data_IF_330048885229
#
_entry.id   IF_330048885229
#
_cell.length_a   1.000
_cell.length_b   1.000
_cell.length_c   1.000
_cell.angle_alpha   90.00
_cell.angle_beta   90.00
_cell.angle_gamma   90.00
#
_symmetry.space_group_name_H-M   'P 1'
#
loop_
_entity.id
_entity.type
_entity.pdbx_description
1 polymer ?
#
# COMPACT_ATOMS: atom_id res chain seq x y z
N UNK A 1 -31.90 -29.79 43.47
CA UNK A 1 -31.49 -29.73 41.96
C UNK A 1 -31.73 -28.24 41.14
N UNK A 2 -30.01 -28.07 41.26
CA UNK A 2 -29.30 -26.99 40.52
C UNK A 2 -30.05 -26.68 39.13
N UNK A 3 -30.28 -25.65 38.61
CA UNK A 3 -31.19 -25.61 37.27
C UNK A 3 -30.05 -24.96 36.40
N UNK A 4 -29.12 -25.37 35.57
CA UNK A 4 -28.34 -24.99 34.91
C UNK A 4 -28.77 -23.20 33.69
N UNK A 5 -28.54 -22.18 34.34
CA UNK A 5 -28.58 -21.53 33.12
C UNK A 5 -27.23 -21.24 31.60
N UNK A 6 -28.33 -20.96 30.97
CA UNK A 6 -27.37 -21.17 29.51
C UNK A 6 -27.70 -19.41 29.52
N UNK A 7 -26.41 -18.91 29.56
CA UNK A 7 -26.59 -17.62 29.40
C UNK A 7 -25.98 -17.71 27.94
N UNK A 8 -27.15 -17.33 26.84
CA UNK A 8 -26.89 -16.88 25.35
C UNK A 8 -26.66 -15.73 25.48
N UNK A 9 -25.53 -15.33 25.27
CA UNK A 9 -24.98 -13.43 24.61
C UNK A 9 -25.32 -13.19 23.52
N UNK A 10 -26.73 -12.55 23.17
CA UNK A 10 -26.95 -12.16 21.89
C UNK A 10 -26.34 -11.32 21.85
N UNK A 11 -25.04 -11.82 20.72
CA UNK A 11 -23.85 -10.94 19.40
C UNK A 11 -24.92 -10.08 18.87
N UNK A 12 -25.14 -8.61 19.05
CA UNK A 12 -25.96 -8.06 18.19
C UNK A 12 -25.60 -8.06 16.61
N UNK A 13 -26.57 -8.63 15.93
CA UNK A 13 -26.96 -8.22 14.88
C UNK A 13 -27.08 -7.31 14.41
N UNK A 14 -25.43 -7.17 13.49
CA UNK A 14 -25.49 -6.27 12.35
C UNK A 14 -26.64 -5.87 11.43
N UNK A 15 -27.31 -4.85 11.52
CA UNK A 15 -28.61 -4.13 10.57
C UNK A 15 -27.95 -2.88 9.90
N UNK A 16 -27.71 -3.65 8.19
CA UNK A 16 -27.61 -2.32 7.31
C UNK A 16 -28.68 -1.51 7.32
N UNK A 17 -27.77 -0.13 7.14
CA UNK A 17 -28.52 0.93 6.31
C UNK A 17 -28.84 0.59 5.55
N UNK A 18 -29.99 1.14 4.97
CA UNK A 18 -30.86 0.85 3.34
C UNK A 18 -29.60 1.05 2.00
N UNK A 19 -28.70 2.07 2.44
CA UNK A 19 -27.60 2.57 1.71
C UNK A 19 -26.66 1.55 1.56
N UNK A 20 -26.27 0.82 2.72
CA UNK A 20 -25.06 -0.17 2.54
C UNK A 20 -25.63 -1.21 2.58
N UNK A 21 -27.13 -1.78 2.40
CA UNK A 21 -27.65 -3.07 1.71
C UNK A 21 -27.49 -2.59 0.40
N UNK A 22 -27.75 -1.98 -0.20
CA UNK A 22 -27.24 -1.49 -1.55
C UNK A 22 -25.68 -2.21 -2.09
N UNK A 23 -24.82 -1.59 -1.17
CA UNK A 23 -23.35 -1.79 -1.72
C UNK A 23 -23.42 -3.47 -1.58
N UNK A 24 -24.14 -4.04 -0.31
CA UNK A 24 -24.11 -5.59 -0.14
C UNK A 24 -24.35 -6.43 -1.52
N UNK A 25 -25.68 -6.13 -1.55
CA UNK A 25 -26.15 -6.50 -2.65
C UNK A 25 -25.64 -6.49 -4.07
N UNK A 26 -25.04 -5.49 -4.15
CA UNK A 26 -24.58 -4.58 -5.97
C UNK A 26 -24.02 -5.66 -6.68
N UNK A 27 -24.12 -6.48 -7.90
CA UNK A 27 -23.24 -7.26 -8.61
C UNK A 27 -22.65 -6.12 -9.63
N UNK A 28 -22.33 -5.45 -9.71
CA UNK A 28 -21.55 -4.09 -9.97
C UNK A 28 -20.13 -5.06 -10.37
N UNK A 29 -19.55 -4.89 -11.42
CA UNK A 29 -17.57 -5.26 -12.15
C UNK A 29 -17.32 -4.63 -10.81
N UNK A 30 -17.20 -3.40 -10.52
CA UNK A 30 -16.84 -1.87 -9.79
C UNK A 30 -17.63 -1.26 -9.23
N UNK A 31 -17.23 -0.98 -7.24
CA UNK A 31 -18.00 -0.33 -6.89
C UNK A 31 -17.21 0.84 -6.14
N UNK A 32 -16.91 2.00 -6.35
CA UNK A 32 -16.76 3.36 -5.54
C UNK A 32 -17.49 3.95 -4.34
N UNK A 33 -17.58 3.91 -3.63
CA UNK A 33 -18.66 4.05 -2.18
C UNK A 33 -17.56 5.59 -1.57
N UNK A 34 -18.19 6.62 -1.63
CA UNK A 34 -18.02 7.80 -0.97
C UNK A 34 -18.29 7.48 0.65
N UNK A 35 -17.71 7.37 1.35
CA UNK A 35 -18.29 7.48 2.89
C UNK A 35 -17.60 7.58 4.27
N UNK A 36 -18.20 8.81 4.78
CA UNK A 36 -17.29 9.43 5.76
C UNK A 36 -16.52 8.75 6.93
N UNK A 37 -15.93 9.44 7.77
CA UNK A 37 -16.16 8.89 9.38
C UNK A 37 -17.02 8.25 9.82
N UNK A 38 -16.50 7.01 10.50
CA UNK A 38 -17.43 6.21 11.20
C UNK A 38 -18.79 5.47 10.10
N UNK A 39 -18.62 5.37 8.83
CA UNK A 39 -20.07 5.28 8.41
C UNK A 39 -20.27 4.18 8.24
N UNK A 40 -19.05 2.98 9.08
CA UNK A 40 -19.36 1.73 9.31
C UNK A 40 -18.59 0.79 7.93
N UNK A 41 -17.58 1.66 7.18
CA UNK A 41 -17.23 1.00 6.14
C UNK A 41 -16.47 -0.50 5.76
N UNK A 42 -16.03 -0.91 6.93
CA UNK A 42 -15.49 -1.90 7.22
C UNK A 42 -16.51 -3.25 7.28
N UNK A 43 -17.22 -2.59 8.35
CA UNK A 43 -18.60 -3.64 8.21
C UNK A 43 -19.13 -3.66 7.57
N UNK A 44 -19.60 -2.85 6.29
CA UNK A 44 -20.10 -2.78 5.22
C UNK A 44 -19.43 -4.21 4.44
N UNK A 45 -17.99 -3.64 4.19
CA UNK A 45 -17.08 -4.86 3.26
C UNK A 45 -17.47 -6.25 4.19
N UNK A 46 -16.95 -6.51 4.62
CA UNK A 46 -17.09 -7.84 5.65
C UNK A 46 -19.08 -8.12 5.35
N UNK A 47 -20.20 -7.11 5.57
CA UNK A 47 -21.38 -7.96 5.20
C UNK A 47 -21.41 -7.94 3.31
N UNK A 48 -20.71 -7.54 2.47
CA UNK A 48 -20.20 -7.72 1.64
C UNK A 48 -19.71 -9.08 1.11
N UNK A 49 -18.85 -9.23 2.03
CA UNK A 49 -17.80 -10.20 1.61
C UNK A 49 -18.95 -11.75 2.04
N UNK A 50 -19.77 -11.71 3.34
CA UNK A 50 -20.30 -12.57 3.70
C UNK A 50 -21.42 -13.09 3.11
N UNK A 51 -22.22 -12.24 2.29
CA UNK A 51 -23.38 -12.62 0.74
C UNK A 51 -22.17 -12.85 0.01
N UNK A 52 -21.16 -13.68 -0.22
CA UNK A 52 -20.88 -14.09 -1.45
C UNK A 52 -19.41 -15.69 -0.56
N UNK A 53 -20.14 -16.28 -0.37
CA UNK A 53 -19.22 -17.44 0.81
C UNK A 53 -17.99 -18.31 -0.38
N UNK A 54 -18.63 -18.24 -1.63
CA UNK A 54 -18.10 -19.22 -2.72
C UNK A 54 -16.83 -18.12 -3.59
N UNK A 55 -16.63 -16.90 -2.93
CA UNK A 55 -15.94 -16.03 -3.54
C UNK A 55 -14.54 -15.73 -2.88
N UNK A 56 -13.60 -16.17 -3.65
CA UNK A 56 -12.23 -15.45 -3.00
C UNK A 56 -11.94 -14.42 -2.89
N UNK A 57 -12.02 -13.66 -1.78
CA UNK A 57 -12.05 -12.30 -1.52
C UNK A 57 -10.36 -11.55 -1.00
N UNK A 58 -9.93 -10.52 -1.69
CA UNK A 58 -8.62 -10.15 -1.09
C UNK A 58 -9.06 -8.57 -0.49
N UNK A 59 -8.64 -8.23 0.62
CA UNK A 59 -9.16 -7.14 1.49
C UNK A 59 -7.74 -6.85 1.22
N UNK A 60 -7.37 -5.30 0.78
CA UNK A 60 -6.44 -4.49 0.96
C UNK A 60 -6.08 -3.57 2.18
N UNK A 61 -5.42 -3.59 3.03
CA UNK A 61 -5.75 -2.41 4.52
C UNK A 61 -4.28 -1.77 4.57
N UNK A 62 -4.80 -0.57 4.60
CA UNK A 62 -3.68 0.38 4.49
C UNK A 62 -2.51 0.37 5.16
N UNK A 63 -2.45 -0.03 6.66
CA UNK A 63 -1.59 -0.97 7.28
C UNK A 63 -1.89 -1.89 8.33
N UNK A 64 -0.58 -1.96 8.51
CA UNK A 64 -1.08 -3.45 9.69
C UNK A 64 -2.02 -3.52 10.32
N UNK A 65 -2.14 -2.44 11.53
CA UNK A 65 -3.27 -2.50 12.61
C UNK A 65 -4.44 -2.60 11.92
N UNK A 66 -4.98 -1.98 10.78
CA UNK A 66 -6.02 -2.54 9.89
C UNK A 66 -6.00 -3.46 9.25
N UNK A 67 -4.89 -4.19 9.41
CA UNK A 67 -5.48 -6.17 8.49
C UNK A 67 -5.53 -6.55 10.02
N UNK A 68 -4.93 -6.44 11.18
CA UNK A 68 -5.09 -7.69 12.02
C UNK A 68 -6.25 -6.69 12.73
N UNK A 69 -7.15 -5.64 13.09
CA UNK A 69 -8.55 -5.53 13.03
C UNK A 69 -9.50 -6.40 12.10
N UNK A 70 -9.25 -6.30 10.42
CA UNK A 70 -10.09 -7.24 9.23
C UNK A 70 -9.63 -8.30 9.58
N UNK A 71 -8.90 -8.93 10.23
CA UNK A 71 -8.63 -10.13 10.20
C UNK A 71 -9.50 -10.62 11.25
N UNK A 72 -10.00 -10.13 11.85
CA UNK A 72 -10.90 -10.74 13.62
C UNK A 72 -12.31 -10.17 12.82
N UNK A 73 -12.78 -9.83 11.77
CA UNK A 73 -14.20 -9.39 11.38
C UNK A 73 -14.40 -9.73 9.93
N UNK A 74 -13.80 -10.26 9.28
CA UNK A 74 -14.01 -10.59 7.80
C UNK A 74 -14.31 -12.04 7.32
N UNK A 75 -15.22 -13.03 7.57
CA UNK A 75 -15.05 -14.20 7.07
C UNK A 75 -14.08 -14.87 6.19
N UNK A 76 -14.23 -16.03 6.39
CA UNK A 76 -13.01 -17.15 5.81
C UNK A 76 -12.87 -16.81 4.48
N UNK A 77 -13.32 -16.28 3.56
CA UNK A 77 -13.29 -16.60 2.42
C UNK A 77 -12.32 -14.93 1.96
N UNK A 78 -12.10 -14.17 2.82
CA UNK A 78 -11.51 -13.39 2.63
C UNK A 78 -9.79 -13.13 2.99
N UNK A 79 -9.16 -12.64 2.62
CA UNK A 79 -7.50 -13.02 2.66
C UNK A 79 -7.41 -11.22 2.84
N UNK A 80 -6.95 -10.86 4.11
CA UNK A 80 -6.61 -9.48 4.15
C UNK A 80 -4.94 -9.75 4.35
N UNK A 81 -4.67 -8.33 3.76
CA UNK A 81 -3.39 -8.25 3.54
C UNK A 81 -3.17 -6.28 3.31
N UNK A 82 -1.99 -6.21 3.85
CA UNK A 82 -1.49 -4.88 3.24
C UNK A 82 -0.47 -4.42 1.80
N UNK A 83 -0.98 -3.83 1.52
CA UNK A 83 -0.02 -3.95 -0.12
C UNK A 83 1.63 -4.16 0.30
N UNK A 84 2.10 -3.31 0.69
CA UNK A 84 3.35 -4.21 1.32
C UNK A 84 3.45 -5.10 1.60
N UNK A 85 2.75 -6.10 2.63
CA UNK A 85 2.58 -7.30 2.80
C UNK A 85 3.04 -8.45 1.39
N UNK A 86 2.36 -7.98 0.67
CA UNK A 86 2.30 -8.68 -0.86
C UNK A 86 3.14 -8.36 -1.59
N UNK A 87 3.58 -6.85 -1.68
CA UNK A 87 4.85 -6.38 -2.58
C UNK A 87 6.33 -7.41 -1.69
N UNK A 88 6.16 -6.94 -0.47
CA UNK A 88 7.33 -8.19 0.24
C UNK A 88 7.70 -9.78 -0.10
N UNK A 89 6.30 -10.26 -0.43
CA UNK A 89 6.35 -11.58 -0.96
C UNK A 89 7.11 -11.99 -2.04
N UNK A 90 6.54 -11.07 -2.99
CA UNK A 90 7.10 -10.79 -4.43
C UNK A 90 8.25 -10.47 -4.68
N UNK A 91 8.81 -9.06 -4.58
CA UNK A 91 9.80 -8.38 -4.12
C UNK A 91 10.67 -8.40 -3.16
N UNK A 92 10.65 -8.57 -2.23
CA UNK A 92 10.91 -7.81 -0.93
C UNK A 92 12.12 -8.95 -0.53
N UNK A 93 11.49 -10.64 -0.20
CA UNK A 93 12.56 -11.73 0.18
C UNK A 93 13.36 -11.53 -0.39
N UNK A 94 14.58 -11.18 -1.39
CA UNK A 94 15.70 -11.16 -1.73
C UNK A 94 16.50 -10.31 -0.90
N UNK A 95 15.97 -9.40 -0.62
CA UNK A 95 16.47 -7.94 -0.37
C UNK A 95 16.55 -8.26 1.14
N UNK A 96 16.34 -9.28 2.18
CA UNK A 96 15.80 -9.38 3.72
C UNK A 96 17.20 -9.04 4.84
N UNK A 97 18.29 -9.18 4.18
CA UNK A 97 19.55 -9.35 4.49
C UNK A 97 20.31 -7.61 4.33
N UNK A 98 19.59 -6.49 4.05
CA UNK A 98 19.70 -5.37 3.57
C UNK A 98 18.46 -3.95 3.91
N UNK A 99 17.35 -4.64 4.19
CA UNK A 99 16.05 -4.01 4.53
C UNK A 99 16.30 -2.88 6.00
N UNK A 100 16.08 -2.03 5.34
CA UNK A 100 15.88 -1.16 6.57
C UNK A 100 14.46 -0.25 6.54
N UNK A 101 14.56 0.82 7.47
CA UNK A 101 13.14 1.49 7.82
C UNK A 101 13.46 2.97 6.83
N UNK A 102 14.40 3.09 6.37
CA UNK A 102 15.03 4.22 5.62
C UNK A 102 16.30 4.47 5.27
N UNK A 103 16.49 5.15 4.37
CA UNK A 103 18.20 5.54 3.86
C UNK A 103 18.87 6.71 4.57
N UNK A 104 19.80 6.28 5.00
CA UNK A 104 20.74 7.58 5.87
C UNK A 104 21.74 8.15 4.58
N UNK A 105 21.41 9.63 4.85
CA UNK A 105 22.26 10.73 3.86
C UNK A 105 23.26 10.65 3.76
N UNK A 106 24.42 10.34 5.24
CA UNK A 106 25.59 9.85 5.64
C UNK A 106 26.21 8.62 4.94
N UNK A 107 25.31 7.78 4.20
CA UNK A 107 25.93 6.42 3.50
C UNK A 107 26.00 6.87 2.13
N UNK A 108 24.87 7.78 1.59
CA UNK A 108 24.64 7.86 0.44
C UNK A 108 26.02 9.36 0.20
N UNK A 109 26.02 10.13 0.88
CA UNK A 109 27.09 10.68 1.03
C UNK A 109 27.97 10.46 0.51
N UNK A 110 28.86 9.42 1.68
CA UNK A 110 29.78 8.67 1.46
C UNK A 110 30.28 7.43 0.17
N UNK A 111 28.57 6.93 -0.21
CA UNK A 111 29.08 5.78 -1.41
C UNK A 111 29.38 6.98 -2.59
N UNK A 112 28.60 8.07 -3.01
CA UNK A 112 28.95 9.33 -4.07
C UNK A 112 29.61 9.65 -3.95
N UNK A 113 30.62 10.01 -2.87
CA UNK A 113 31.38 11.07 -2.55
C UNK A 113 30.94 12.68 -2.92
N UNK A 114 29.59 12.65 -2.01
CA UNK A 114 28.71 13.79 -2.19
C UNK A 114 28.97 14.63 -1.12
N UNK A 115 28.76 16.15 -1.12
CA UNK A 115 28.03 16.38 0.27
C UNK A 115 26.52 16.18 0.73
N UNK A 116 26.43 15.92 1.72
CA UNK A 116 25.23 15.44 2.67
C UNK A 116 24.39 16.24 1.80
N UNK A 117 24.32 17.28 2.03
CA UNK A 117 22.84 18.30 1.35
C UNK A 117 22.49 17.79 0.13
N UNK A 118 23.55 17.59 -0.84
CA UNK A 118 23.55 16.57 -2.25
C UNK A 118 22.54 15.27 -2.00
N UNK A 119 22.78 14.70 -0.70
CA UNK A 119 22.98 13.59 -0.56
C UNK A 119 21.43 13.13 -0.23
N UNK A 120 20.95 14.31 0.81
CA UNK A 120 19.74 14.60 0.88
C UNK A 120 18.22 14.76 -0.52
N UNK A 121 18.88 16.00 -0.65
CA UNK A 121 18.20 16.15 -2.23
C UNK A 121 18.01 15.01 -2.77
N UNK A 122 19.17 14.07 -3.08
CA UNK A 122 18.44 12.80 -3.60
C UNK A 122 17.92 11.83 -3.26
N UNK A 123 17.91 11.93 -2.06
CA UNK A 123 17.28 10.49 -1.31
C UNK A 123 15.67 11.28 -1.34
N UNK A 124 15.77 12.57 -0.88
CA UNK A 124 13.88 13.01 -0.80
C UNK A 124 13.18 13.03 -2.57
N UNK A 125 14.15 13.29 -3.49
CA UNK A 125 13.99 13.20 -4.80
C UNK A 125 13.24 11.56 -5.28
N UNK A 126 13.93 10.93 -4.54
CA UNK A 126 13.91 9.26 -5.06
C UNK A 126 12.67 8.89 -3.76
N UNK A 127 12.42 9.53 -2.56
CA UNK A 127 11.37 8.87 -2.25
C UNK A 127 9.74 9.18 -2.51
N UNK A 128 10.11 10.75 -3.65
CA UNK A 128 8.97 11.22 -3.96
C UNK A 128 8.41 10.20 -5.25
N UNK A 129 9.49 9.98 -5.88
CA UNK A 129 9.22 9.20 -7.07
C UNK A 129 8.77 7.37 -7.01
N UNK A 130 9.54 7.30 -5.22
CA UNK A 130 8.84 5.84 -4.76
C UNK A 130 7.77 5.57 -4.51
N UNK A 131 6.89 7.01 -4.18
CA UNK A 131 5.18 7.43 -4.04
C UNK A 131 4.44 7.21 -4.77
N UNK A 132 5.30 7.66 -6.44
CA UNK A 132 4.56 8.44 -7.48
C UNK A 132 3.88 6.87 -8.76
N UNK A 133 3.02 7.50 -9.64
CA UNK A 133 2.53 6.38 -10.56
C UNK A 133 3.98 6.60 -11.34
N UNK A 134 5.00 7.18 -11.31
CA UNK A 134 5.79 7.08 -12.72
C UNK A 134 6.74 6.09 -13.00
N UNK A 135 7.31 5.56 -14.21
CA UNK A 135 8.13 4.99 -14.03
C UNK A 135 9.31 5.09 -14.17
N UNK A 136 9.44 6.54 -13.90
CA UNK A 136 11.10 6.95 -13.89
C UNK A 136 11.36 7.80 -13.22
N UNK A 137 12.47 8.33 -13.14
CA UNK A 137 12.63 9.41 -11.77
C UNK A 137 12.70 10.35 -13.11
N UNK A 138 12.18 11.27 -12.98
CA UNK A 138 11.84 13.01 -13.39
C UNK A 138 12.17 13.97 -12.52
N UNK A 139 12.37 15.07 -13.01
CA UNK A 139 12.68 16.62 -12.24
C UNK A 139 11.61 16.94 -11.79
N UNK A 140 9.90 16.50 -11.75
CA UNK A 140 9.01 17.04 -10.82
C UNK A 140 9.27 16.65 -9.77
N UNK A 141 9.68 15.05 -9.53
CA UNK A 141 10.05 13.76 -7.78
C UNK A 141 11.17 15.22 -7.11
N UNK A 142 11.83 16.38 -7.58
CA UNK A 142 12.92 16.70 -7.62
C UNK A 142 11.78 17.82 -7.21
N UNK A 143 11.33 18.60 -7.91
CA UNK A 143 10.74 20.15 -7.69
C UNK A 143 9.67 19.69 -6.31
N UNK A 144 8.87 19.00 -6.17
CA UNK A 144 7.69 18.00 -5.39
C UNK A 144 8.51 17.97 -3.90
N UNK A 145 10.04 17.42 -3.95
CA UNK A 145 10.61 17.15 -2.76
C UNK A 145 11.73 19.09 -1.98
N UNK A 146 11.13 19.57 -2.75
CA UNK A 146 11.44 21.12 -2.30
C UNK A 146 13.09 21.47 -2.85
N UNK A 147 13.52 20.81 -3.58
CA UNK A 147 15.05 21.07 -4.55
C UNK A 147 15.21 21.75 -5.23
N UNK A 148 16.27 22.92 -4.43
CA UNK A 148 16.47 24.17 -5.11
C UNK A 148 16.61 23.79 -7.18
N UNK A 149 16.30 24.27 -8.03
CA UNK A 149 16.20 24.25 -9.39
C UNK A 149 17.63 24.02 -9.91
N UNK A 150 18.80 24.64 -9.21
CA UNK A 150 19.85 25.07 -9.67
C UNK A 150 20.80 23.33 -9.20
N UNK A 151 20.20 22.86 -8.19
CA UNK A 151 20.61 21.06 -7.54
C UNK A 151 19.72 20.30 -8.24
N UNK A 152 18.48 20.38 -8.98
CA UNK A 152 17.43 19.65 -9.61
C UNK A 152 17.78 18.27 -10.52
N UNK A 153 19.14 19.26 -11.47
CA UNK A 153 20.04 17.51 -12.12
C UNK A 153 20.84 17.03 -11.41
N UNK A 154 21.04 17.49 -10.49
CA UNK A 154 22.50 16.66 -9.26
C UNK A 154 21.21 15.73 -8.48
N UNK A 155 20.41 16.53 -8.00
CA UNK A 155 19.64 15.29 -7.11
C UNK A 155 19.13 14.35 -7.71
N UNK A 156 18.70 14.09 -9.26
CA UNK A 156 18.28 13.07 -10.39
C UNK A 156 19.09 12.41 -10.32
N UNK A 157 20.64 12.80 -10.83
CA UNK A 157 21.74 11.91 -10.88
C UNK A 157 21.40 10.85 -9.96
N UNK A 158 21.67 11.62 -8.27
CA UNK A 158 22.20 10.78 -6.85
C UNK A 158 20.84 9.86 -6.63
N UNK A 159 19.87 10.10 -7.00
CA UNK A 159 18.47 9.56 -7.12
C UNK A 159 18.53 7.96 -7.50
N UNK A 160 19.00 8.18 -8.92
CA UNK A 160 19.19 7.09 -9.95
C UNK A 160 19.90 6.61 -9.62
N UNK A 161 21.30 7.34 -9.24
CA UNK A 161 22.81 5.81 -8.91
C UNK A 161 22.33 5.59 -7.41
N UNK A 162 21.36 6.13 -6.11
CA UNK A 162 20.97 5.48 -5.11
C UNK A 162 19.88 4.30 -5.67
N UNK A 163 19.19 4.34 -6.12
CA UNK A 163 18.23 3.33 -6.90
C UNK A 163 18.77 2.03 -7.38
N UNK A 164 19.94 2.02 -8.21
CA UNK A 164 20.58 1.16 -8.93
C UNK A 164 21.05 0.56 -7.88
N UNK A 165 22.20 1.26 -6.99
CA UNK A 165 22.60 0.32 -6.01
C UNK A 165 21.80 -0.64 -4.95
N UNK A 166 20.73 0.73 -4.42
CA UNK A 166 19.23 -0.04 -3.77
C UNK A 166 19.08 -1.31 -4.13
N UNK A 167 18.53 -1.91 -5.46
CA UNK A 167 17.60 -3.02 -5.69
C UNK A 167 19.10 -4.10 -6.25
N UNK A 168 20.50 -3.91 -6.57
CA UNK A 168 21.25 -4.49 -6.12
C UNK A 168 21.45 -5.84 -4.43
N UNK A 169 20.95 -6.98 -4.68
CA UNK A 169 21.03 -7.78 -3.66
C UNK A 169 22.60 -8.28 -3.16
N UNK A 170 23.68 -8.10 -3.83
CA UNK A 170 25.47 -8.49 -4.00
C UNK A 170 25.81 -6.48 -3.12
N UNK A 171 25.25 -5.91 -3.43
CA UNK A 171 25.76 -4.35 -2.72
C UNK A 171 24.68 -4.13 -1.30
N UNK A 172 25.42 -4.07 -0.55
CA UNK A 172 25.00 -3.77 1.14
C UNK A 172 25.05 -2.25 1.07
N UNK A 173 25.76 -1.54 0.33
CA UNK A 173 25.76 -0.11 1.37
C UNK A 173 24.71 1.21 0.82
N UNK A 174 23.75 0.79 0.28
CA UNK A 174 22.48 1.46 0.76
C UNK A 174 21.49 0.36 0.65
N UNK A 175 20.48 0.18 2.08
CA UNK A 175 19.56 -0.59 2.09
C UNK A 175 18.32 -0.53 1.42
N UNK A 176 17.68 -1.39 0.96
CA UNK A 176 16.40 -1.67 0.38
C UNK A 176 15.28 -1.04 1.55
N UNK A 177 14.68 -0.03 0.95
CA UNK A 177 13.68 0.15 2.00
C UNK A 177 11.83 -0.38 1.64
N UNK A 178 11.06 -0.46 2.33
CA UNK A 178 9.96 -1.00 2.40
C UNK A 178 8.94 -0.22 1.10
N UNK A 179 9.43 0.90 0.48
CA UNK A 179 8.44 1.78 -0.65
C UNK A 179 9.59 1.10 -1.79
N UNK A 180 10.71 0.75 -1.99
CA UNK A 180 11.81 0.26 -2.69
C UNK A 180 11.08 -1.19 -3.11
N UNK A 181 10.75 -1.71 -2.65
CA UNK A 181 10.53 -3.04 -3.15
C UNK A 181 8.46 -3.02 -3.51
N UNK A 182 8.23 -2.37 -3.07
CA UNK A 182 6.40 -1.94 -3.63
C UNK A 182 6.53 -0.93 -4.50
N UNK A 183 8.06 -0.33 -5.16
CA UNK A 183 8.12 0.13 -6.66
C UNK A 183 8.55 -0.89 -7.49
N UNK A 184 9.41 -1.87 -7.12
CA UNK A 184 9.68 -2.95 -7.95
C UNK A 184 8.25 -3.91 -8.54
N UNK A 185 7.96 -4.35 -7.24
CA UNK A 185 6.15 -4.34 -7.17
C UNK A 185 5.10 -3.84 -8.48
N UNK A 186 5.05 -2.43 -8.31
CA UNK A 186 4.65 -1.39 -8.93
C UNK A 186 4.98 -1.45 -10.21
N UNK A 187 6.59 -1.50 -10.33
CA UNK A 187 6.94 -1.26 -12.12
C UNK A 187 6.93 -3.13 -12.78
N UNK A 188 7.00 -4.15 -12.04
CA UNK A 188 6.63 -5.58 -12.56
C UNK A 188 5.27 -5.42 -13.39
N UNK A 189 4.69 -4.93 -13.18
CA UNK A 189 2.79 -4.44 -13.21
C UNK A 189 2.54 -5.75 -12.65
N UNK A 190 2.77 -6.19 -11.53
CA UNK A 190 1.71 -7.93 -10.84
C UNK A 190 0.12 -7.24 -10.62
N UNK A 191 -0.69 -8.47 -10.63
CA UNK A 191 -1.65 -8.26 -10.77
C UNK A 191 -2.21 -9.24 -9.54
N UNK A 192 -2.82 -9.20 -8.76
CA UNK A 192 -3.56 -9.77 -7.78
C UNK A 192 -4.63 -11.15 -8.41
N UNK A 193 -3.53 -12.31 -8.94
CA UNK A 193 -4.15 -12.98 -9.26
C UNK A 193 -4.66 -14.23 -8.63
N UNK A 194 -5.58 -14.45 -8.74
CA UNK A 194 -6.15 -15.93 -7.83
C UNK A 194 -7.60 -15.19 -6.82
N UNK A 195 -7.87 -14.24 -6.98
CA UNK A 195 -8.31 -13.54 -5.97
C UNK A 195 -10.12 -13.12 -7.35
N UNK A 196 -11.10 -13.16 -6.70
CA UNK A 196 -12.17 -12.83 -7.66
C UNK A 196 -13.20 -11.66 -6.98
N UNK A 197 -12.52 -10.71 -5.92
CA UNK A 197 -12.58 -9.73 -5.45
C UNK A 197 -11.57 -9.06 -5.04
N UNK A 198 -11.30 -7.58 -5.29
CA UNK A 198 -10.45 -7.06 -4.42
C UNK A 198 -11.09 -6.17 -3.73
N UNK A 199 -10.78 -6.09 -2.03
CA UNK A 199 -11.89 -4.42 -1.75
C UNK A 199 -10.55 -4.07 -1.13
N UNK A 200 -10.98 -2.51 -1.09
CA UNK A 200 -9.60 -2.00 -0.12
C UNK A 200 -10.82 -0.76 0.53
N UNK A 201 -10.20 -0.08 1.62
CA UNK A 201 -10.59 0.36 2.71
C UNK A 201 -9.88 1.89 2.42
N UNK A 202 -10.40 2.99 2.38
CA UNK A 202 -9.51 4.49 1.91
C UNK A 202 -8.58 4.19 0.53
N UNK A 203 -9.55 4.06 -0.75
CA UNK A 203 -9.14 4.29 -1.83
C UNK A 203 -8.71 6.00 -2.07
N UNK A 204 -7.44 6.48 -1.74
CA UNK A 204 -6.98 8.51 -2.01
C UNK A 204 -8.23 8.50 -3.04
N UNK A 205 -8.71 9.90 -2.83
CA UNK A 205 -9.19 10.48 -4.19
C UNK A 205 -7.95 11.43 -4.76
N UNK A 206 -7.41 10.59 -5.48
CA UNK A 206 -6.19 11.50 -6.40
C UNK A 206 -7.08 12.04 -7.55
N UNK A 207 -7.31 13.54 -7.40
CA UNK A 207 -8.00 14.20 -8.62
C UNK A 207 -7.51 13.73 -10.18
N UNK A 208 -6.19 13.49 -10.47
CA UNK A 208 -5.74 12.89 -11.27
C UNK A 208 -5.89 11.82 -12.52
N UNK A 209 -6.87 10.91 -11.43
CA UNK A 209 -7.61 9.81 -12.37
C UNK A 209 -8.68 10.06 -12.47
N UNK A 210 -8.45 11.21 -13.91
CA UNK A 210 -9.61 11.15 -15.07
C UNK A 210 -9.36 10.08 -15.53
N UNK A 211 -10.49 8.88 -16.07
CA UNK A 211 -9.96 7.74 -16.64
C UNK A 211 -10.44 9.02 -18.14
N UNK A 212 -9.30 9.08 -18.95
CA UNK A 212 -9.43 9.39 -20.23
C UNK A 212 -10.54 8.46 -20.89
N UNK A 213 -11.30 8.22 -21.41
CA UNK A 213 -12.23 7.51 -22.66
C UNK A 213 -11.14 7.98 -23.75
N UNK A 214 -10.80 6.65 -23.78
CA UNK A 214 -10.98 7.03 -26.10
C UNK A 214 -11.73 7.48 -26.59
#
# INVERSE_FOLDING_TARGET
MFGTEIMMTTTKVFKPLPEQQKIIDSTEPSIKVKAGAGAGKTTTLASYSEARPKKKIMYLAFNKAIQTEAESRFPKNVVCRTTHSIAYGKEGVKYKQKLAPGIRAIEVSRKFSVNIGHAYAGITTLNAWLHSADKAITQEHAREAGVPNNNILKAMQIAKETWDVMIRTDDLSVPMVHDGYLKLYQLAGHQFNGFDIVLMDEAQDDPTRSPRAS
#
